data_IF_699584832285
#
_entry.id   IF_699584832285
#
_cell.length_a   1.000
_cell.length_b   1.000
_cell.length_c   1.000
_cell.angle_alpha   90.00
_cell.angle_beta   90.00
_cell.angle_gamma   90.00
#
_symmetry.space_group_name_H-M   'P 1'
#
loop_
_entity.id
_entity.type
_entity.pdbx_description
1 polymer ?
#
# COMPACT_ATOMS: atom_id res chain seq x y z
N UNK A 1 -16.67 3.39 17.14
CA UNK A 1 -16.01 1.88 16.64
C UNK A 1 -15.37 1.71 17.53
N UNK A 2 -15.36 0.42 18.00
CA UNK A 2 -14.60 -0.52 18.36
C UNK A 2 -13.87 -1.53 17.62
N UNK A 3 -12.88 -2.10 17.93
CA UNK A 3 -12.14 -3.42 17.45
C UNK A 3 -13.07 -4.97 17.49
N UNK A 4 -13.13 -5.25 15.99
CA UNK A 4 -13.82 -6.50 16.25
C UNK A 4 -12.63 -7.83 16.37
N UNK A 5 -12.96 -8.10 17.01
CA UNK A 5 -11.66 -9.35 17.66
C UNK A 5 -12.00 -10.81 16.98
N UNK A 6 -12.76 -11.00 16.63
CA UNK A 6 -13.74 -12.29 16.12
C UNK A 6 -13.17 -11.85 14.47
N UNK A 7 -13.45 -10.81 13.88
CA UNK A 7 -13.27 -10.29 12.64
C UNK A 7 -11.80 -10.64 12.35
N UNK A 8 -10.76 -9.34 13.25
CA UNK A 8 -9.13 -9.48 13.08
C UNK A 8 -8.93 -10.81 12.88
N UNK A 9 -9.25 -11.10 13.76
CA UNK A 9 -8.23 -12.81 14.24
C UNK A 9 -8.47 -13.57 12.86
N UNK A 10 -10.22 -13.58 12.15
CA UNK A 10 -10.18 -14.88 11.28
C UNK A 10 -9.70 -13.93 9.87
N UNK A 11 -9.48 -12.98 9.20
CA UNK A 11 -9.20 -12.18 8.92
C UNK A 11 -7.50 -12.52 8.81
N UNK A 12 -6.93 -12.32 9.77
CA UNK A 12 -4.96 -12.16 9.87
C UNK A 12 -5.20 -14.08 9.30
N UNK A 13 -5.91 -14.85 9.74
CA UNK A 13 -5.70 -16.40 9.21
C UNK A 13 -6.28 -16.36 7.74
N UNK A 14 -7.24 -16.00 7.28
CA UNK A 14 -7.50 -15.98 5.87
C UNK A 14 -6.61 -15.18 5.02
N UNK A 15 -6.00 -14.17 5.23
CA UNK A 15 -5.15 -13.66 4.51
C UNK A 15 -3.59 -14.26 4.42
N UNK A 16 -3.21 -15.17 5.32
CA UNK A 16 -2.16 -15.73 5.06
C UNK A 16 -1.68 -16.84 3.52
N UNK A 17 -0.33 -16.65 3.34
CA UNK A 17 0.85 -16.00 3.97
C UNK A 17 1.12 -14.46 3.47
N UNK A 18 -0.04 -13.29 2.63
CA UNK A 18 -0.22 -12.26 2.96
C UNK A 18 -0.23 -11.85 4.08
N UNK A 19 0.39 -10.58 3.74
CA UNK A 19 0.70 -9.31 4.86
C UNK A 19 -1.01 -8.70 5.20
N UNK A 20 -1.40 -8.96 6.35
CA UNK A 20 -2.85 -7.52 6.43
C UNK A 20 -2.29 -6.14 6.92
N UNK A 21 -2.77 -4.84 5.92
CA UNK A 21 -2.30 -3.79 6.18
C UNK A 21 -3.47 -3.61 6.72
N UNK A 22 -3.59 -2.97 8.27
CA UNK A 22 -4.66 -2.64 8.55
C UNK A 22 -5.22 -0.98 8.36
N UNK A 23 -6.07 -0.38 7.72
CA UNK A 23 -6.47 0.80 7.34
C UNK A 23 -6.88 1.53 8.75
N UNK A 24 -6.22 2.51 8.98
CA UNK A 24 -6.57 3.10 10.19
C UNK A 24 -6.95 4.34 10.53
N UNK A 25 -7.63 3.99 9.11
CA UNK A 25 -8.18 5.98 9.19
C UNK A 25 -9.79 5.49 10.11
N UNK A 26 -10.71 5.19 10.72
CA UNK A 26 -11.38 5.01 11.62
C UNK A 26 -11.08 4.92 12.86
N UNK A 27 -9.50 5.15 13.53
CA UNK A 27 -9.21 5.61 14.32
C UNK A 27 -8.75 7.03 14.25
N UNK A 28 -9.59 7.63 15.69
CA UNK A 28 -8.51 8.74 16.23
C UNK A 28 -7.43 8.75 16.87
N UNK A 29 -6.53 9.69 16.62
CA UNK A 29 -5.65 9.74 18.27
C UNK A 29 -5.66 9.39 19.34
N UNK A 30 -7.12 10.40 19.74
CA UNK A 30 -7.59 9.96 20.73
C UNK A 30 -7.99 8.52 21.31
N UNK A 31 -8.07 7.30 20.70
CA UNK A 31 -8.26 6.56 20.70
C UNK A 31 -7.49 5.57 20.36
N UNK A 32 -6.08 5.87 20.61
CA UNK A 32 -4.61 5.44 19.84
C UNK A 32 -4.52 3.78 20.26
N UNK A 33 -5.51 3.40 21.53
CA UNK A 33 -5.36 2.07 22.51
C UNK A 33 -5.97 1.24 21.40
N UNK A 34 -7.06 1.40 20.00
CA UNK A 34 -7.09 0.59 19.49
C UNK A 34 -5.79 -0.06 18.52
N UNK A 35 -5.12 0.72 18.13
CA UNK A 35 -4.06 0.24 17.62
C UNK A 35 -2.94 -0.58 18.29
N UNK A 36 -3.08 -0.37 19.34
CA UNK A 36 -2.59 -1.37 20.52
C UNK A 36 -3.34 -2.70 20.55
N UNK A 37 -4.27 -2.93 20.80
CA UNK A 37 -5.24 -3.36 20.65
C UNK A 37 -5.14 -4.62 19.29
N UNK A 38 -5.22 -3.88 18.21
CA UNK A 38 -4.72 -4.78 16.75
C UNK A 38 -3.65 -5.35 16.84
N UNK A 39 -2.25 -4.51 17.49
CA UNK A 39 -1.25 -5.21 17.64
C UNK A 39 -1.14 -6.30 18.54
N UNK A 40 -2.09 -6.19 19.72
CA UNK A 40 -2.08 -7.52 20.77
C UNK A 40 -2.77 -8.81 19.70
N UNK A 41 -3.93 -8.90 18.71
CA UNK A 41 -4.29 -9.82 17.82
C UNK A 41 -3.61 -10.15 16.95
N UNK A 42 -2.33 -9.33 16.78
CA UNK A 42 -1.32 -10.14 15.75
C UNK A 42 -1.09 -9.18 14.29
N UNK A 43 -1.93 -7.79 14.45
CA UNK A 43 -1.43 -6.99 13.50
C UNK A 43 -0.18 -6.20 13.69
N UNK A 44 0.71 -6.16 12.41
CA UNK A 44 1.67 -5.62 12.60
C UNK A 44 2.10 -4.56 11.46
N UNK A 45 0.72 -4.29 10.73
CA UNK A 45 1.29 -3.18 9.64
C UNK A 45 -0.02 -2.40 9.79
N UNK A 46 -0.01 -0.83 9.93
CA UNK A 46 -0.66 -0.11 9.76
C UNK A 46 -1.03 0.49 8.55
N UNK A 47 -1.94 1.00 7.94
CA UNK A 47 -2.11 1.96 6.37
C UNK A 47 -2.84 3.19 6.68
N UNK A 48 -2.21 4.35 6.67
CA UNK A 48 -2.33 5.56 6.41
C UNK A 48 -2.91 5.89 5.23
N UNK A 49 -4.03 6.92 5.48
CA UNK A 49 -4.28 7.83 4.18
C UNK A 49 -4.63 8.92 3.73
N UNK A 50 -3.46 10.05 5.33
CA UNK A 50 -3.84 11.50 5.30
C UNK A 50 -3.00 11.37 6.30
N UNK A 51 -1.94 12.42 5.87
CA UNK A 51 -0.53 12.35 6.39
C UNK A 51 -0.55 13.66 8.11
N UNK A 52 -1.90 14.38 7.94
CA UNK A 52 -1.95 14.73 8.96
C UNK A 52 -2.38 13.84 10.22
N UNK A 53 -3.77 13.13 9.57
CA UNK A 53 -3.92 12.26 10.97
C UNK A 53 -2.69 11.29 11.40
N UNK A 54 -2.04 10.74 9.96
CA UNK A 54 -0.91 9.85 10.49
C UNK A 54 0.48 10.74 11.41
N UNK A 55 0.32 12.24 11.24
CA UNK A 55 1.64 12.30 12.11
C UNK A 55 1.09 12.08 13.46
N UNK A 56 -0.01 12.96 13.94
CA UNK A 56 -0.62 12.48 15.22
C UNK A 56 -0.60 11.33 15.76
N UNK A 57 -0.81 10.36 15.15
CA UNK A 57 -1.30 8.96 15.24
C UNK A 57 0.41 8.68 15.93
N UNK A 58 1.40 8.59 15.09
CA UNK A 58 2.78 8.27 14.92
C UNK A 58 2.97 8.86 16.61
N UNK A 59 3.21 9.80 16.87
CA UNK A 59 3.89 10.32 17.82
C UNK A 59 3.39 9.88 19.09
N UNK A 60 2.09 9.79 18.86
CA UNK A 60 0.99 8.83 20.16
C UNK A 60 1.59 7.70 20.53
N UNK A 61 1.76 7.12 19.46
CA UNK A 61 1.87 4.76 18.96
C UNK A 61 2.74 4.99 19.63
N UNK A 62 3.09 4.22 20.48
CA UNK A 62 4.72 3.31 21.25
C UNK A 62 5.11 2.28 21.13
N UNK A 63 3.66 1.49 20.39
CA UNK A 63 3.92 -0.25 19.91
C UNK A 63 4.92 -0.42 18.82
N UNK A 64 5.10 -1.58 18.27
CA UNK A 64 5.76 -2.46 17.32
C UNK A 64 5.27 -2.67 16.03
N UNK A 65 4.31 -1.91 15.89
CA UNK A 65 3.05 -2.06 14.68
C UNK A 65 4.19 -1.13 13.59
N UNK A 66 4.49 -1.56 12.13
CA UNK A 66 4.53 -0.44 11.34
C UNK A 66 3.48 -0.03 10.97
N UNK A 67 4.18 1.42 10.02
CA UNK A 67 3.51 2.14 8.92
C UNK A 67 3.64 2.56 8.09
N UNK A 68 2.55 2.04 6.92
CA UNK A 68 2.49 2.10 5.96
C UNK A 68 1.74 3.61 5.02
N UNK A 69 2.28 4.28 3.96
CA UNK A 69 1.09 5.08 3.54
C UNK A 69 0.32 4.41 2.26
N UNK A 70 -0.79 4.48 2.00
CA UNK A 70 -1.32 4.02 1.49
C UNK A 70 -2.56 4.39 0.47
N UNK A 71 -2.52 5.97 1.25
CA UNK A 71 -3.28 7.18 0.16
C UNK A 71 -2.52 7.23 -0.34
N UNK A 72 -3.62 8.80 -1.79
CA UNK A 72 -2.97 9.83 -2.77
C UNK A 72 -2.13 10.39 -1.98
N UNK A 73 -0.65 10.47 -2.19
CA UNK A 73 0.31 11.25 -0.99
C UNK A 73 0.45 12.39 -2.35
N UNK A 74 0.30 13.97 -1.80
CA UNK A 74 0.98 15.42 -2.33
C UNK A 74 2.27 15.23 -1.96
N UNK A 75 2.83 15.65 -3.36
CA UNK A 75 4.41 15.79 -3.29
C UNK A 75 4.86 16.98 -1.84
N UNK A 76 4.68 17.83 -1.32
CA UNK A 76 4.25 19.08 -0.70
C UNK A 76 4.65 18.23 0.56
N UNK A 77 3.87 17.14 0.96
CA UNK A 77 3.79 16.17 1.97
C UNK A 77 5.17 15.18 2.02
N UNK A 78 5.71 14.69 1.32
CA UNK A 78 6.53 14.01 0.98
C UNK A 78 7.63 14.10 2.57
N UNK A 79 8.02 14.97 2.70
CA UNK A 79 8.86 14.87 3.57
C UNK A 79 8.55 15.16 5.21
N UNK A 80 7.12 15.35 5.66
CA UNK A 80 6.95 14.89 6.45
C UNK A 80 6.86 13.35 6.99
N UNK A 81 6.44 12.39 6.11
CA UNK A 81 6.38 11.24 6.06
C UNK A 81 7.38 10.10 5.49
N UNK A 82 8.44 10.77 5.12
CA UNK A 82 9.32 9.95 4.38
C UNK A 82 10.52 9.00 5.49
N UNK A 83 10.40 9.48 6.28
CA UNK A 83 11.25 8.90 7.77
C UNK A 83 10.62 8.11 8.92
N UNK A 84 9.55 8.11 8.21
CA UNK A 84 8.38 7.81 9.30
C UNK A 84 7.47 6.13 9.16
N UNK A 85 7.73 6.35 7.89
CA UNK A 85 6.64 4.91 6.94
C UNK A 85 7.81 3.85 6.42
N UNK A 86 7.72 2.69 6.09
CA UNK A 86 8.03 1.62 5.52
C UNK A 86 8.01 1.32 4.31
N UNK A 87 6.99 2.10 3.78
CA UNK A 87 6.45 1.51 2.41
C UNK A 87 5.38 2.90 2.01
N UNK A 88 5.73 3.69 0.56
CA UNK A 88 4.77 4.21 -0.14
C UNK A 88 3.84 3.50 -0.99
N UNK A 89 2.91 3.44 -1.12
CA UNK A 89 2.27 2.71 -1.97
C UNK A 89 1.58 3.05 -3.35
N UNK A 90 1.28 4.47 -3.05
CA UNK A 90 0.10 5.05 -4.31
C UNK A 90 1.37 6.21 -5.25
N UNK A 91 2.36 5.21 -5.29
CA UNK A 91 2.94 6.66 -6.48
C UNK A 91 2.65 6.02 -7.59
N UNK A 92 1.65 7.24 -8.79
CA UNK A 92 1.02 7.20 -9.35
C UNK A 92 1.45 8.35 -10.32
N UNK A 93 2.64 9.04 -10.40
CA UNK A 93 3.54 10.27 -11.25
C UNK A 93 4.31 10.78 -10.95
N UNK A 94 5.42 11.13 -11.90
CA UNK A 94 6.31 11.50 -11.96
C UNK A 94 6.89 12.42 -10.69
N UNK A 95 5.53 13.31 -10.67
CA UNK A 95 6.26 14.55 -9.61
C UNK A 95 6.60 13.98 -8.14
N UNK A 96 5.88 12.65 -7.51
CA UNK A 96 5.42 12.24 -6.39
C UNK A 96 7.31 11.07 -6.60
N UNK A 97 7.42 10.58 -7.57
CA UNK A 97 9.03 9.88 -8.25
C UNK A 97 10.15 10.65 -7.42
N UNK A 98 9.90 12.16 -8.24
CA UNK A 98 10.89 12.82 -7.94
C UNK A 98 11.06 13.33 -7.17
N UNK A 99 10.11 13.69 -6.08
CA UNK A 99 9.58 14.47 -4.78
C UNK A 99 10.49 13.39 -3.25
N UNK A 100 10.06 12.14 -3.85
CA UNK A 100 10.46 11.10 -2.55
C UNK A 100 12.03 10.98 -3.27
N UNK A 101 12.33 10.84 -4.46
CA UNK A 101 14.16 10.86 -4.85
C UNK A 101 14.86 11.98 -3.77
N UNK A 102 14.27 13.42 -4.10
CA UNK A 102 14.90 14.39 -3.20
C UNK A 102 14.82 13.75 -2.06
N UNK A 103 13.91 13.72 -1.00
CA UNK A 103 13.38 13.73 -0.06
C UNK A 103 14.48 12.64 1.38
N UNK A 104 14.14 11.50 0.27
CA UNK A 104 15.18 10.44 0.61
C UNK A 104 17.08 11.13 0.33
N UNK A 105 17.37 11.51 -0.23
CA UNK A 105 18.64 11.55 -0.99
C UNK A 105 18.86 12.75 0.15
N UNK A 106 18.17 13.73 0.64
CA UNK A 106 18.46 14.66 1.78
C UNK A 106 18.76 14.35 2.72
N UNK A 107 17.86 13.06 3.41
CA UNK A 107 18.44 12.39 4.42
C UNK A 107 19.04 10.88 4.58
N UNK A 108 19.72 10.60 3.59
CA UNK A 108 20.59 9.51 3.36
C UNK A 108 19.92 8.43 3.57
N UNK A 109 18.66 8.16 2.63
CA UNK A 109 17.78 6.45 3.43
C UNK A 109 17.34 6.31 1.91
N UNK A 110 17.34 5.50 1.90
CA UNK A 110 16.18 4.05 0.65
C UNK A 110 15.10 4.01 0.63
N UNK A 111 13.78 4.65 0.05
CA UNK A 111 12.37 4.52 0.24
C UNK A 111 11.72 3.22 -0.72
N UNK A 112 11.43 2.87 0.16
CA UNK A 112 10.65 1.55 -0.66
C UNK A 112 9.53 1.80 -1.21
N UNK A 113 8.97 1.89 -2.43
CA UNK A 113 7.72 2.10 -2.57
C UNK A 113 7.16 1.25 -3.67
N UNK A 114 5.60 1.09 -4.21
CA UNK A 114 5.06 0.73 -5.09
C UNK A 114 4.57 1.40 -6.24
N UNK A 115 4.41 1.08 -7.64
CA UNK A 115 3.99 2.07 -8.32
C UNK A 115 2.59 1.87 -8.61
N UNK A 116 1.56 2.67 -8.76
CA UNK A 116 0.06 2.25 -8.84
C UNK A 116 -0.15 2.52 -10.07
N UNK A 117 -1.30 1.50 -10.60
CA UNK A 117 -1.27 1.08 -11.65
C UNK A 117 -2.84 1.22 -11.68
N UNK A 118 -3.26 1.57 -12.97
CA UNK A 118 -4.53 2.01 -13.65
C UNK A 118 -5.12 0.99 -14.07
N UNK A 119 -5.02 0.01 -13.85
CA UNK A 119 -5.55 -1.71 -14.63
C UNK A 119 -7.00 -1.36 -15.06
N UNK A 120 -8.11 -1.27 -14.67
CA UNK A 120 -9.43 -1.06 -15.08
C UNK A 120 -9.34 -0.15 -15.85
N UNK A 121 -8.75 0.93 -16.14
CA UNK A 121 -8.34 2.30 -17.06
C UNK A 121 -10.12 3.35 -17.01
N UNK A 122 -10.08 3.26 -15.52
CA UNK A 122 -11.21 4.18 -14.91
C UNK A 122 -10.87 5.70 -14.96
N UNK A 123 -11.28 6.86 -15.80
CA UNK A 123 -10.89 8.03 -15.89
C UNK A 123 -10.51 8.92 -14.20
N UNK A 124 -11.42 8.20 -13.41
CA UNK A 124 -11.28 8.59 -11.82
C UNK A 124 -10.62 8.11 -11.10
N UNK A 125 -9.84 6.81 -11.36
CA UNK A 125 -8.56 6.64 -10.36
C UNK A 125 -7.44 7.19 -10.83
N UNK A 126 -6.64 6.85 -9.94
CA UNK A 126 -5.13 7.51 -10.25
C UNK A 126 -4.38 5.77 -10.30
N UNK A 127 -3.18 6.32 -10.86
CA UNK A 127 -2.68 4.95 -11.37
C UNK A 127 -1.59 5.92 -12.44
N UNK A 128 -0.53 5.31 -13.25
CA UNK A 128 0.06 5.10 -14.29
C UNK A 128 -1.05 4.01 -14.97
N UNK A 129 -1.15 4.34 -16.40
CA UNK A 129 -1.39 3.70 -17.43
C UNK A 129 -0.64 2.46 -17.43
N UNK A 130 -1.13 1.12 -18.30
CA UNK A 130 -0.57 0.06 -18.07
C UNK A 130 0.88 0.02 -19.43
N UNK A 131 0.29 1.57 -20.37
CA UNK A 131 0.98 1.90 -21.24
C UNK A 131 2.47 2.53 -21.43
N UNK A 132 2.20 3.12 -20.16
CA UNK A 132 3.68 3.80 -19.35
C UNK A 132 4.35 3.00 -18.40
N UNK A 133 4.28 1.88 -18.42
CA UNK A 133 4.75 1.34 -16.93
C UNK A 133 6.12 0.93 -17.23
N UNK A 134 6.40 0.78 -18.56
CA UNK A 134 7.95 0.08 -19.30
C UNK A 134 8.78 1.68 -19.29
N UNK A 135 8.24 3.01 -19.37
CA UNK A 135 8.44 4.52 -19.28
C UNK A 135 9.22 4.49 -18.14
N UNK A 136 7.87 4.55 -17.22
CA UNK A 136 8.14 4.55 -15.25
C UNK A 136 9.64 3.64 -14.91
N UNK A 137 9.20 2.16 -15.44
CA UNK A 137 10.46 1.40 -15.10
C UNK A 137 11.94 1.72 -15.65
N UNK A 138 12.22 2.10 -16.54
CA UNK A 138 13.20 2.52 -17.27
C UNK A 138 13.59 3.99 -16.96
N UNK A 139 12.91 5.03 -16.18
CA UNK A 139 13.13 5.80 -15.47
C UNK A 139 13.85 5.64 -14.39
N UNK A 140 13.64 4.69 -13.62
CA UNK A 140 13.92 4.27 -12.19
C UNK A 140 15.47 4.62 -12.23
N UNK A 141 16.44 4.53 -12.79
CA UNK A 141 17.99 4.59 -12.85
C UNK A 141 17.94 6.09 -12.19
N UNK A 142 17.35 7.01 -12.68
CA UNK A 142 17.52 8.34 -12.27
C UNK A 142 17.51 8.58 -11.23
N UNK A 143 16.37 7.55 -9.80
CA UNK A 143 16.05 7.72 -8.82
C UNK A 143 16.27 6.43 -8.00
N UNK A 144 17.78 6.78 -7.63
CA UNK A 144 18.29 5.45 -7.04
C UNK A 144 18.56 5.38 -5.73
N UNK A 145 17.33 6.55 -5.06
CA UNK A 145 16.92 6.38 -3.31
C UNK A 145 15.97 5.73 -3.39
N UNK A 146 14.60 6.03 -4.59
CA UNK A 146 13.40 4.79 -4.77
C UNK A 146 13.68 3.89 -5.02
N UNK A 147 13.10 3.04 -4.15
CA UNK A 147 13.31 1.49 -4.39
C UNK A 147 12.03 0.49 -4.37
N UNK A 148 11.60 0.45 -5.77
CA UNK A 148 10.29 0.03 -6.68
C UNK A 148 10.87 -1.67 -5.72
N UNK A 149 9.51 -1.52 -5.04
CA UNK A 149 9.15 -3.08 -4.37
C UNK A 149 7.90 -3.94 -5.30
N UNK A 150 7.46 -3.39 -6.25
CA UNK A 150 6.15 -4.13 -6.81
C UNK A 150 5.44 -2.71 -7.44
N UNK A 151 4.27 -3.26 -7.25
CA UNK A 151 2.81 -3.02 -7.93
C UNK A 151 1.69 -2.28 -6.80
N UNK A 152 0.86 -1.80 -6.75
CA UNK A 152 -0.11 -1.26 -6.27
C UNK A 152 -1.84 -1.14 -7.06
N UNK A 153 -2.60 -1.72 -6.80
CA UNK A 153 -3.74 -1.52 -7.85
C UNK A 153 -5.21 -1.31 -6.59
N UNK A 154 -6.21 -1.32 -7.33
CA UNK A 154 -7.60 -0.49 -6.88
C UNK A 154 -8.34 -1.34 -7.54
N UNK A 155 -9.21 -2.60 -7.19
CA UNK A 155 -10.02 -2.77 -8.29
C UNK A 155 -11.07 -1.77 -8.27
N UNK A 156 -11.99 -1.76 -9.38
CA UNK A 156 -13.14 -1.17 -9.69
C UNK A 156 -14.41 -1.12 -8.65
N UNK A 157 -15.16 -0.26 -8.23
CA UNK A 157 -16.15 -0.74 -7.37
C UNK A 157 -17.45 -1.54 -7.84
N UNK A 158 -17.59 -3.04 -8.07
CA UNK A 158 -17.72 -3.92 -8.98
C UNK A 158 -18.11 -4.96 -8.00
N UNK A 159 -18.81 -5.99 -8.43
CA UNK A 159 -19.44 -7.80 -8.14
C UNK A 159 -17.97 -7.92 -7.67
N UNK A 160 -17.27 -8.24 -6.40
CA UNK A 160 -16.20 -9.26 -6.28
C UNK A 160 -15.74 -10.56 -7.27
N UNK A 161 -16.37 -11.05 -8.02
CA UNK A 161 -16.22 -12.29 -8.86
C UNK A 161 -16.09 -11.19 -10.02
N UNK A 162 -16.10 -10.21 -10.63
CA UNK A 162 -15.90 -9.59 -11.72
C UNK A 162 -14.54 -9.25 -11.46
N UNK A 163 -14.22 -8.86 -10.39
CA UNK A 163 -12.87 -8.18 -10.07
C UNK A 163 -11.56 -8.89 -10.58
N UNK A 164 -12.02 -10.21 -10.48
CA UNK A 164 -10.82 -11.25 -10.52
C UNK A 164 -9.48 -10.92 -11.80
N UNK A 165 -10.52 -10.95 -12.61
CA UNK A 165 -9.73 -10.41 -14.25
C UNK A 165 -8.57 -9.43 -13.67
N UNK A 166 -8.65 -8.55 -13.23
CA UNK A 166 -8.29 -7.30 -12.85
C UNK A 166 -6.70 -7.69 -11.91
N UNK A 167 -7.22 -8.77 -10.75
CA UNK A 167 -6.18 -9.38 -10.24
C UNK A 167 -4.93 -9.95 -11.37
N UNK A 168 -5.79 -10.79 -11.90
CA UNK A 168 -4.95 -11.38 -12.83
C UNK A 168 -4.51 -10.98 -13.65
N UNK A 169 -4.41 -9.38 -14.27
CA UNK A 169 -4.12 -8.64 -15.15
C UNK A 169 -2.73 -8.24 -14.26
N UNK A 170 -2.90 -7.73 -13.45
CA UNK A 170 -2.18 -7.04 -12.43
C UNK A 170 -0.79 -8.30 -12.21
N UNK A 171 -1.31 -9.50 -11.53
CA UNK A 171 -0.60 -10.32 -11.54
C UNK A 171 0.62 -10.72 -12.72
N UNK A 172 0.21 -10.58 -13.78
CA UNK A 172 0.71 -11.32 -14.90
C UNK A 172 1.65 -10.06 -15.22
N UNK A 173 1.32 -8.72 -15.23
CA UNK A 173 1.98 -7.59 -15.20
C UNK A 173 3.33 -7.40 -14.26
N UNK A 174 2.98 -7.63 -13.50
CA UNK A 174 4.45 -8.17 -12.46
C UNK A 174 5.31 -8.99 -12.41
N UNK A 175 4.43 -10.16 -12.97
CA UNK A 175 5.61 -11.27 -13.42
C UNK A 175 6.13 -11.11 -14.81
N UNK A 176 5.35 -10.48 -15.90
CA UNK A 176 6.74 -9.66 -16.83
C UNK A 176 7.67 -8.36 -16.67
N UNK A 177 7.35 -7.46 -15.49
CA UNK A 177 8.39 -6.84 -14.91
C UNK A 177 9.94 -7.49 -13.71
N UNK A 178 9.22 -8.53 -13.36
CA UNK A 178 9.95 -9.12 -12.46
C UNK A 178 10.85 -9.98 -13.81
N UNK A 179 10.93 -10.49 -14.94
CA UNK A 179 11.47 -11.10 -16.13
C UNK A 179 12.48 -9.64 -16.65
N UNK A 180 11.64 -8.98 -16.80
CA UNK A 180 12.14 -7.84 -18.11
C UNK A 180 13.46 -6.98 -17.53
N UNK A 181 12.54 -6.59 -16.00
CA UNK A 181 13.85 -5.87 -15.07
C UNK A 181 13.98 -6.87 -13.27
N UNK A 182 14.91 -7.61 -14.02
CA UNK A 182 15.32 -8.50 -12.83
C UNK A 182 16.65 -7.58 -11.80
N UNK A 183 17.13 -6.36 -11.72
CA UNK A 183 17.74 -5.47 -11.14
C UNK A 183 16.70 -5.27 -9.80
N UNK A 184 15.44 -5.04 -10.24
CA UNK A 184 14.71 -4.35 -9.05
C UNK A 184 14.24 -5.65 -8.47
N UNK A 185 13.82 -5.78 -6.60
CA UNK A 185 13.22 -6.66 -6.21
C UNK A 185 11.84 -6.70 -6.20
N UNK A 186 11.13 -7.47 -7.10
CA UNK A 186 9.65 -6.60 -7.41
C UNK A 186 8.85 -8.16 -6.76
N UNK A 187 8.84 -7.99 -5.44
CA UNK A 187 8.26 -9.19 -4.76
C UNK A 187 7.12 -8.49 -4.32
N UNK A 188 6.32 -7.52 -4.00
CA UNK A 188 5.16 -6.95 -3.45
C UNK A 188 4.55 -6.80 -4.63
N UNK A 189 3.20 -6.76 -4.10
CA UNK A 189 1.88 -6.74 -5.13
C UNK A 189 0.68 -6.37 -4.13
N UNK A 190 0.32 -5.25 -4.17
CA UNK A 190 -0.51 -4.51 -2.77
C UNK A 190 -2.06 -4.68 -3.93
N UNK A 191 -3.22 -5.34 -3.47
CA UNK A 191 -4.31 -5.68 -3.80
C UNK A 191 -5.28 -6.32 -3.13
N UNK A 192 -6.07 -5.62 -3.15
CA UNK A 192 -7.28 -6.81 -2.56
C UNK A 192 -7.76 -5.70 -1.59
N UNK A 193 -8.90 -5.60 -0.73
CA UNK A 193 -9.74 -4.56 0.39
C UNK A 193 -10.74 -5.57 0.57
N UNK A 194 -11.66 -4.91 1.59
CA UNK A 194 -12.72 -5.64 2.73
C UNK A 194 -13.78 -6.82 1.50
N UNK A 195 -13.84 -5.88 0.59
CA UNK A 195 -15.04 -6.87 -0.47
C UNK A 195 -14.51 -7.63 -1.37
N UNK A 196 -12.91 -7.49 -1.65
CA UNK A 196 -12.95 -8.59 -2.64
C UNK A 196 -10.88 -8.91 -2.48
N UNK A 197 -10.31 -9.08 -1.20
CA UNK A 197 -9.34 -9.82 -0.63
C UNK A 197 -9.19 -11.25 -1.31
N UNK A 198 -10.43 -12.09 -1.06
CA UNK A 198 -10.28 -13.61 -1.59
C UNK A 198 -10.02 -13.87 -3.01
N UNK A 199 -10.72 -13.04 -4.24
CA UNK A 199 -9.89 -12.93 -4.85
C UNK A 199 -8.80 -12.92 -6.06
N UNK A 200 -8.28 -11.36 -4.89
CA UNK A 200 -6.86 -10.65 -4.91
C UNK A 200 -5.85 -11.82 -4.30
N UNK A 201 -6.21 -12.42 -3.25
CA UNK A 201 -5.24 -13.42 -2.74
C UNK A 201 -4.92 -15.08 -3.78
N UNK A 202 -6.05 -15.14 -4.13
CA UNK A 202 -5.91 -16.10 -5.76
C UNK A 202 -5.07 -15.73 -6.66
N UNK A 203 -4.85 -14.57 -7.01
CA UNK A 203 -3.64 -13.77 -7.93
C UNK A 203 -2.23 -13.17 -7.26
N UNK A 204 -2.07 -13.83 -5.95
CA UNK A 204 -0.71 -13.69 -5.99
C UNK A 204 -0.27 -12.34 -5.03
N UNK A 205 -1.30 -11.75 -4.28
CA UNK A 205 -1.93 -10.49 -4.03
C UNK A 205 -0.60 -11.22 -2.43
N UNK A 206 0.27 -10.17 -2.32
CA UNK A 206 1.00 -10.05 -0.81
C UNK A 206 0.62 -9.18 0.23
N UNK A 207 -0.09 -8.23 0.09
CA UNK A 207 -0.68 -6.98 0.54
C UNK A 207 -2.06 -6.86 0.83
N UNK A 208 -2.81 -7.29 1.85
CA UNK A 208 -4.02 -7.13 1.63
C UNK A 208 -4.76 -5.61 2.57
N UNK A 209 -5.62 -4.82 2.34
CA UNK A 209 -5.61 -3.29 2.72
C UNK A 209 -7.26 -3.48 3.18
N UNK A 210 -7.21 -3.82 4.45
CA UNK A 210 -8.48 -4.16 5.29
C UNK A 210 -8.59 -2.73 6.31
N UNK A 211 -9.77 -2.13 6.27
CA UNK A 211 -9.82 -1.01 7.23
C UNK A 211 -11.25 -1.40 7.66
N UNK A 212 -12.87 -1.19 7.15
CA UNK A 212 -13.88 -1.45 8.26
C UNK A 212 -14.50 -2.69 8.31
N UNK A 213 -13.82 -3.87 8.20
CA UNK A 213 -14.37 -4.91 8.59
C UNK A 213 -13.51 -5.04 9.87
N UNK A 214 -12.79 -4.58 10.00
CA UNK A 214 -11.67 -4.91 11.67
C UNK A 214 -12.29 -4.13 13.09
N UNK A 215 -13.42 -3.56 12.63
CA UNK A 215 -14.14 -2.57 13.41
C UNK A 215 -15.69 -2.93 13.54
N UNK A 216 -16.55 -2.65 14.77
CA UNK A 216 -18.24 -2.95 14.49
C UNK A 216 -18.72 -1.54 15.62
#
# INVERSE_FOLDING_TARGET
MIVNEEAVKKILEEVKPAKLVAATKYVDVKEIEKLEKLEKLGVTCFGENRVQAFLEKYENYHGNGEFQFIGTLQPNKVKYIIDKVTLIHAVDRYSLLKEIEKQAAKRDLEMPVLIQVNIAKEESKHGFEVEEIDEVFNSLKDYPHVKVRGLMMMAPHIESSETEKYFKMTQELLQRLQKDYPMYQLDQLSMGMSNDYHEALNHGSTMIRIGSALFK
#
